data_IF_170260268435
#
_entry.id   IF_170260268435
#
_cell.length_a   1.000
_cell.length_b   1.000
_cell.length_c   1.000
_cell.angle_alpha   90.00
_cell.angle_beta   90.00
_cell.angle_gamma   90.00
#
_symmetry.space_group_name_H-M   'P 1'
#
loop_
_entity.id
_entity.type
_entity.pdbx_description
1 polymer ?
#
# COMPACT_ATOMS: atom_id res chain seq x y z
N UNK A 1 -20.76 -14.64 -7.47
CA UNK A 1 -21.00 -14.02 -7.86
C UNK A 1 -19.60 -12.58 -7.90
N UNK A 2 -18.90 -12.51 -9.27
CA UNK A 2 -18.43 -11.19 -9.26
C UNK A 2 -18.78 -10.01 -9.68
N UNK A 3 -18.76 -8.87 -8.45
CA UNK A 3 -19.63 -7.86 -8.71
C UNK A 3 -18.38 -7.45 -9.59
N UNK A 4 -18.85 -6.94 -10.68
CA UNK A 4 -18.19 -5.89 -11.89
C UNK A 4 -18.00 -4.58 -11.33
N UNK A 5 -17.01 -4.36 -10.45
CA UNK A 5 -17.07 -3.02 -9.97
C UNK A 5 -16.11 -1.94 -10.89
N UNK A 6 -17.00 -1.09 -11.83
CA UNK A 6 -16.17 -0.41 -13.31
C UNK A 6 -16.05 1.02 -12.39
N UNK A 7 -14.54 1.46 -12.14
CA UNK A 7 -13.93 2.66 -11.87
C UNK A 7 -12.72 3.05 -12.96
N UNK A 8 -12.77 4.26 -13.60
CA UNK A 8 -11.91 4.94 -14.01
C UNK A 8 -10.36 5.20 -13.42
N UNK A 9 -10.75 5.24 -12.17
CA UNK A 9 -9.62 5.70 -11.43
C UNK A 9 -8.24 4.38 -11.14
N UNK A 10 -8.78 3.27 -11.02
CA UNK A 10 -8.07 2.19 -11.85
C UNK A 10 -7.65 1.61 -12.93
N UNK A 11 -6.67 1.52 -13.70
CA UNK A 11 -6.49 1.28 -15.06
C UNK A 11 -5.88 -0.62 -14.69
N UNK A 12 -6.50 -1.24 -15.86
CA UNK A 12 -5.75 -2.43 -16.09
C UNK A 12 -5.08 -2.90 -17.44
N UNK A 13 -3.84 -3.03 -17.81
CA UNK A 13 -3.34 -3.53 -18.60
C UNK A 13 -2.32 -4.81 -18.74
N UNK A 14 -2.91 -5.93 -20.01
CA UNK A 14 -1.86 -7.28 -20.02
C UNK A 14 -1.52 -6.81 -21.24
N UNK A 15 -0.33 -7.27 -21.03
CA UNK A 15 0.62 -7.68 -22.11
C UNK A 15 1.77 -9.10 -21.33
N UNK A 16 0.94 -9.94 -22.42
CA UNK A 16 1.69 -11.91 -22.29
C UNK A 16 1.33 -11.85 -20.78
N UNK A 17 1.88 -12.46 -20.00
CA UNK A 17 2.09 -12.66 -18.64
C UNK A 17 2.51 -12.06 -17.55
N UNK A 18 1.85 -10.74 -18.20
CA UNK A 18 2.38 -9.19 -17.07
C UNK A 18 1.03 -8.64 -17.05
N UNK A 19 0.42 -8.34 -15.92
CA UNK A 19 -0.63 -7.64 -15.84
C UNK A 19 0.10 -6.15 -15.09
N UNK A 20 -0.64 -4.98 -15.19
CA UNK A 20 -0.01 -3.68 -15.02
C UNK A 20 -1.29 -2.89 -14.37
N UNK A 21 -1.51 -2.89 -13.10
CA UNK A 21 -2.50 -1.73 -12.38
C UNK A 21 -2.14 -0.69 -11.96
N UNK A 22 -2.96 0.66 -12.66
CA UNK A 22 -2.54 1.79 -12.19
C UNK A 22 -3.59 2.60 -11.73
N UNK A 23 -2.99 3.09 -10.71
CA UNK A 23 -3.83 4.19 -9.71
C UNK A 23 -3.37 5.24 -10.60
N UNK A 24 -4.93 6.11 -10.84
CA UNK A 24 -5.09 6.87 -12.15
C UNK A 24 -5.83 8.46 -10.97
N UNK A 25 -5.49 8.80 -10.51
CA UNK A 25 -6.11 9.83 -9.87
C UNK A 25 -4.38 10.33 -9.76
N UNK A 26 -3.97 11.21 -10.79
CA UNK A 26 -2.76 12.05 -10.43
C UNK A 26 -2.67 13.49 -9.85
N UNK A 27 -4.43 14.15 -10.05
CA UNK A 27 -4.73 15.40 -9.80
C UNK A 27 -4.65 15.15 -7.87
N UNK A 28 -4.71 14.38 -7.33
CA UNK A 28 -4.73 14.06 -5.66
C UNK A 28 -3.78 13.05 -5.39
N UNK A 29 -2.35 13.29 -6.35
CA UNK A 29 -1.15 12.18 -5.71
C UNK A 29 -1.65 10.98 -5.85
N UNK A 30 -2.53 9.98 -6.56
CA UNK A 30 -3.00 9.08 -5.96
C UNK A 30 -3.93 8.69 -5.04
N UNK A 31 -4.25 9.18 -4.01
CA UNK A 31 -5.08 9.18 -3.13
C UNK A 31 -6.39 8.37 -3.07
N UNK A 32 -6.58 7.25 -2.09
CA UNK A 32 -6.73 6.13 -1.63
C UNK A 32 -8.32 6.29 -1.28
N UNK A 33 -9.13 6.78 -2.32
CA UNK A 33 -10.87 6.55 -1.89
C UNK A 33 -11.53 5.49 -1.75
N UNK A 34 -12.81 5.39 -1.36
CA UNK A 34 -13.56 3.96 -1.31
C UNK A 34 -13.71 3.17 -3.07
N UNK A 35 -13.57 4.06 -4.24
CA UNK A 35 -13.83 3.91 -5.21
C UNK A 35 -12.38 3.48 -6.02
N UNK A 36 -11.19 3.83 -5.23
CA UNK A 36 -9.86 3.48 -6.27
C UNK A 36 -9.65 1.92 -5.17
N UNK A 37 -10.03 2.02 -3.96
CA UNK A 37 -9.76 0.42 -3.07
C UNK A 37 -10.98 -0.67 -3.95
N UNK A 38 -12.05 0.09 -4.04
CA UNK A 38 -12.91 -1.29 -4.78
C UNK A 38 -12.34 -1.65 -6.28
N UNK A 39 -12.25 -0.50 -6.87
CA UNK A 39 -11.22 -1.24 -8.11
C UNK A 39 -10.34 -1.76 -8.06
N UNK A 40 -9.25 -1.83 -7.40
CA UNK A 40 -7.98 -2.08 -6.86
C UNK A 40 -8.37 -3.92 -6.48
N UNK A 41 -9.10 -3.97 -5.59
CA UNK A 41 -9.87 -5.47 -5.09
C UNK A 41 -10.44 -6.23 -6.34
N UNK A 42 -11.28 -5.38 -7.38
CA UNK A 42 -11.65 -6.09 -8.42
C UNK A 42 -11.12 -6.62 -9.13
N UNK A 43 -9.80 -6.33 -9.24
CA UNK A 43 -8.65 -6.12 -10.65
C UNK A 43 -8.00 -6.97 -10.51
N UNK A 44 -7.41 -7.36 -9.04
CA UNK A 44 -6.92 -8.70 -8.53
C UNK A 44 -7.49 -9.41 -8.42
N UNK A 45 -8.91 -9.33 -8.01
CA UNK A 45 -9.52 -10.65 -8.10
C UNK A 45 -9.79 -11.34 -9.68
N UNK A 46 -10.10 -10.27 -10.59
CA UNK A 46 -9.79 -10.57 -11.94
C UNK A 46 -8.94 -11.23 -12.37
N UNK A 47 -7.71 -10.73 -12.22
CA UNK A 47 -6.29 -11.41 -12.41
C UNK A 47 -5.88 -12.50 -11.59
N UNK A 48 -6.65 -12.80 -10.26
CA UNK A 48 -6.30 -14.13 -9.80
C UNK A 48 -6.51 -15.43 -10.33
N UNK A 49 -7.70 -15.16 -11.09
CA UNK A 49 -8.48 -16.25 -12.04
C UNK A 49 -7.81 -16.72 -13.09
N UNK A 50 -6.95 -15.66 -13.78
CA UNK A 50 -6.08 -15.87 -15.22
C UNK A 50 -4.70 -16.90 -15.04
N UNK A 51 -4.90 -17.69 -15.94
CA UNK A 51 -3.89 -18.87 -15.99
C UNK A 51 -2.69 -18.27 -16.64
N UNK A 52 -2.41 -17.38 -17.51
CA UNK A 52 -1.97 -16.61 -18.22
C UNK A 52 -0.88 -16.03 -17.74
N UNK A 53 -1.55 -14.76 -16.36
CA UNK A 53 -0.83 -13.80 -15.92
C UNK A 53 0.12 -14.61 -14.98
N UNK A 54 1.24 -14.61 -14.62
CA UNK A 54 2.43 -14.68 -14.04
C UNK A 54 2.72 -13.76 -12.90
N UNK A 55 3.08 -12.42 -13.29
CA UNK A 55 3.64 -11.41 -12.64
C UNK A 55 2.50 -10.14 -12.65
N UNK A 56 2.05 -9.21 -11.62
CA UNK A 56 1.05 -8.02 -11.21
C UNK A 56 2.63 -6.92 -10.83
N UNK A 57 2.47 -6.08 -11.54
CA UNK A 57 2.88 -4.44 -11.54
C UNK A 57 1.72 -3.62 -10.80
N UNK A 58 2.10 -2.83 -10.00
CA UNK A 58 1.03 -1.61 -9.03
C UNK A 58 2.22 -0.98 -9.48
N UNK A 59 1.56 0.43 -9.64
CA UNK A 59 1.67 1.73 -9.68
C UNK A 59 0.94 2.93 -10.05
N UNK A 60 1.30 3.76 -9.80
CA UNK A 60 1.00 4.99 -10.16
C UNK A 60 0.88 6.07 -11.36
N UNK A 61 0.00 6.85 -11.40
CA UNK A 61 -0.38 7.53 -12.90
C UNK A 61 0.29 8.78 -12.39
N UNK A 62 1.73 9.28 -13.16
CA UNK A 62 2.28 10.49 -12.98
C UNK A 62 3.30 10.43 -11.86
N UNK A 63 2.95 12.06 -10.27
CA UNK A 63 4.30 12.31 -9.78
C UNK A 63 3.90 11.53 -8.73
N UNK A 64 3.15 10.41 -8.47
CA UNK A 64 3.06 9.99 -7.04
C UNK A 64 3.06 8.21 -7.17
N UNK A 65 3.37 7.01 -6.24
CA UNK A 65 3.00 6.04 -5.93
C UNK A 65 1.03 6.43 -6.21
N UNK A 66 1.28 6.67 -4.54
CA UNK A 66 0.21 7.16 -3.71
C UNK A 66 0.44 7.55 -2.49
N UNK A 67 -0.27 9.05 -2.38
CA UNK A 67 -0.21 9.70 -1.05
C UNK A 67 -1.17 9.04 0.00
N UNK A 68 -1.43 7.81 -0.04
CA UNK A 68 -2.26 7.19 1.20
C UNK A 68 -3.85 7.40 1.11
N UNK A 69 -4.12 7.72 1.89
CA UNK A 69 -6.15 7.57 1.92
C UNK A 69 -6.16 8.73 2.04
N UNK A 70 -7.77 8.82 1.01
CA UNK A 70 -8.12 10.52 0.98
C UNK A 70 -8.57 11.10 1.95
N UNK A 71 -7.53 12.28 2.85
CA UNK A 71 -8.43 12.83 3.88
C UNK A 71 -9.27 13.22 3.53
N UNK A 72 -9.13 14.11 2.28
CA UNK A 72 -10.50 15.47 2.27
C UNK A 72 -11.55 14.15 2.36
N UNK A 73 -11.85 12.79 1.91
CA UNK A 73 -13.07 11.98 2.06
C UNK A 73 -12.87 12.09 3.42
N UNK A 74 -12.21 11.76 4.24
CA UNK A 74 -12.17 11.15 6.02
C UNK A 74 -12.90 12.35 6.25
N UNK A 75 -12.63 13.63 6.00
CA UNK A 75 -13.34 14.84 6.41
C UNK A 75 -14.49 15.45 5.77
N UNK A 76 -14.88 15.26 4.74
CA UNK A 76 -16.35 15.33 4.26
C UNK A 76 -17.20 14.04 4.73
N UNK A 77 -16.88 13.39 5.09
CA UNK A 77 -17.82 11.88 5.53
C UNK A 77 -17.62 11.75 7.30
N UNK A 78 -18.19 13.08 8.03
CA UNK A 78 -18.00 12.87 9.48
C UNK A 78 -19.06 11.45 9.90
N UNK A 79 -19.44 11.02 9.28
CA UNK A 79 -20.66 9.95 9.32
C UNK A 79 -19.50 8.45 9.34
N UNK A 80 -19.56 8.30 10.76
CA UNK A 80 -18.82 6.86 11.30
C UNK A 80 -19.38 5.73 10.96
N UNK A 81 -20.54 5.88 10.09
CA UNK A 81 -21.08 4.80 9.66
C UNK A 81 -20.54 3.97 8.38
N UNK A 82 -19.74 4.62 7.62
CA UNK A 82 -18.94 4.55 6.77
C UNK A 82 -17.80 4.33 6.93
N UNK A 83 -17.01 4.09 8.47
CA UNK A 83 -15.76 4.13 9.10
C UNK A 83 -15.34 2.11 8.40
N UNK A 84 -16.28 1.36 8.96
CA UNK A 84 -15.66 -0.06 8.63
C UNK A 84 -15.80 -0.66 7.90
N UNK A 85 -17.23 -0.14 7.03
CA UNK A 85 -17.29 -0.82 5.20
C UNK A 85 -15.63 -0.35 4.81
N UNK A 86 -14.83 1.03 4.92
CA UNK A 86 -13.61 1.30 4.04
C UNK A 86 -12.75 -0.08 4.83
N UNK A 87 -12.61 0.20 6.33
CA UNK A 87 -11.65 -1.12 6.73
C UNK A 87 -11.33 -2.02 6.34
N UNK A 88 -12.79 -2.25 5.93
CA UNK A 88 -12.98 -3.92 5.39
C UNK A 88 -12.69 -4.37 4.35
N UNK A 89 -12.78 -3.08 3.58
CA UNK A 89 -11.93 -2.71 1.75
C UNK A 89 -10.32 -3.28 2.12
N UNK A 90 -10.35 -2.07 3.12
CA UNK A 90 -8.66 -2.07 3.50
C UNK A 90 -8.47 -2.88 3.09
N UNK A 91 -9.10 -4.19 4.31
CA UNK A 91 -8.68 -5.49 4.37
C UNK A 91 -8.70 -6.55 3.31
N UNK A 92 -9.14 -6.06 3.18
CA UNK A 92 -10.15 -7.52 1.54
C UNK A 92 -8.32 -6.96 0.73
N UNK A 93 -8.18 -5.89 0.19
CA UNK A 93 -7.36 -5.48 -1.05
C UNK A 93 -6.00 -6.17 -0.58
N UNK A 94 -5.56 -5.41 0.80
CA UNK A 94 -4.19 -6.15 1.38
C UNK A 94 -4.50 -7.52 1.39
N UNK A 95 -5.36 -8.58 1.92
CA UNK A 95 -5.62 -10.06 2.00
C UNK A 95 -5.17 -10.29 0.16
N UNK A 96 -5.90 -10.32 -0.55
CA UNK A 96 -6.11 -10.19 -1.78
C UNK A 96 -4.96 -10.02 -2.63
N UNK A 97 -3.76 -8.67 -2.02
CA UNK A 97 -2.92 -8.58 -2.41
C UNK A 97 -1.96 -10.08 -2.20
N UNK A 98 -1.77 -9.86 -0.79
CA UNK A 98 -0.50 -10.68 -0.24
C UNK A 98 -0.53 -11.87 -0.76
N UNK A 99 -2.12 -12.46 -0.89
CA UNK A 99 -2.23 -14.21 -1.24
C UNK A 99 -2.22 -13.90 -2.73
N UNK A 100 -1.79 -13.16 -3.78
CA UNK A 100 -2.39 -13.48 -5.29
C UNK A 100 -1.56 -14.42 -5.27
N UNK A 101 -2.26 -15.36 -6.09
CA UNK A 101 -1.31 -16.56 -6.21
C UNK A 101 -0.39 -16.22 -7.67
N UNK A 102 0.31 -15.14 -8.25
CA UNK A 102 1.10 -14.17 -9.05
C UNK A 102 2.13 -13.32 -8.35
N UNK A 103 2.85 -13.26 -9.46
CA UNK A 103 4.28 -12.42 -8.53
C UNK A 103 3.87 -11.02 -8.83
N UNK A 104 4.41 -10.17 -7.38
CA UNK A 104 3.75 -8.87 -7.36
C UNK A 104 5.03 -7.97 -7.02
N UNK A 105 4.98 -6.98 -8.13
CA UNK A 105 6.07 -5.57 -8.01
C UNK A 105 5.52 -4.31 -7.57
N UNK A 106 5.44 -3.01 -6.64
CA UNK A 106 5.34 -2.45 -6.34
C UNK A 106 6.71 -1.65 -7.15
N UNK A 107 6.20 -0.66 -8.30
CA UNK A 107 6.83 0.43 -8.82
C UNK A 107 7.02 1.88 -8.49
N UNK A 108 7.29 2.08 -7.53
CA UNK A 108 7.49 3.42 -6.51
C UNK A 108 7.48 4.59 -7.58
N UNK A 109 7.00 5.39 -8.09
CA UNK A 109 7.88 6.85 -8.39
C UNK A 109 7.29 8.03 -7.38
N UNK A 110 7.80 8.61 -7.09
CA UNK A 110 7.78 10.21 -6.06
C UNK A 110 7.01 9.46 -4.28
N UNK A 111 5.83 9.95 -4.52
CA UNK A 111 5.56 9.46 -2.87
C UNK A 111 4.63 8.32 -3.06
N UNK A 112 5.09 7.67 -1.67
CA UNK A 112 4.44 6.37 -1.12
C UNK A 112 3.97 6.84 0.07
N UNK A 113 3.35 7.31 0.37
CA UNK A 113 2.95 7.56 1.89
C UNK A 113 1.59 6.63 2.86
N UNK A 114 1.90 6.58 3.91
CA UNK A 114 0.20 6.31 4.49
C UNK A 114 0.17 4.83 3.86
N UNK A 115 -0.97 4.54 4.09
CA UNK A 115 -2.26 3.36 3.34
C UNK A 115 -1.12 2.97 2.24
N UNK A 116 -0.41 3.63 1.11
CA UNK A 116 0.01 3.55 -0.08
C UNK A 116 1.19 2.84 -0.05
N UNK A 117 2.00 3.14 0.85
CA UNK A 117 3.34 2.72 1.35
C UNK A 117 2.94 1.00 1.85
N UNK A 118 1.83 1.04 2.74
CA UNK A 118 1.27 -0.26 3.24
C UNK A 118 1.16 -1.32 2.51
N UNK A 119 0.25 -0.77 1.02
CA UNK A 119 0.05 -1.14 0.37
C UNK A 119 1.27 -1.80 -0.72
N UNK A 120 2.33 -1.26 -0.74
CA UNK A 120 3.29 -1.54 -1.38
C UNK A 120 4.14 -2.58 -0.95
N UNK A 121 4.23 -2.34 0.45
CA UNK A 121 4.89 -3.48 1.64
C UNK A 121 4.44 -4.73 1.33
N UNK A 122 2.83 -4.82 0.68
CA UNK A 122 2.17 -6.12 0.50
C UNK A 122 2.67 -7.03 -0.18
N UNK A 123 3.48 -6.14 -1.32
CA UNK A 123 4.14 -7.04 -2.46
C UNK A 123 5.58 -7.43 -2.66
N UNK A 124 5.86 -8.42 -3.29
CA UNK A 124 6.66 -9.45 -3.19
C UNK A 124 8.13 -8.38 -3.75
N UNK A 125 7.66 -7.76 -4.29
CA UNK A 125 9.63 -6.93 -4.64
C UNK A 125 8.70 -5.06 -4.78
N UNK A 126 9.25 -4.36 -4.49
CA UNK A 126 9.08 -2.70 -4.33
C UNK A 126 10.60 -2.46 -5.52
N UNK A 127 10.28 -1.57 -6.24
CA UNK A 127 11.37 -1.16 -7.12
C UNK A 127 10.96 0.54 -6.96
N UNK A 128 12.14 1.23 -6.22
CA UNK A 128 11.32 2.68 -6.05
C UNK A 128 12.43 3.10 -7.44
N UNK A 129 11.91 4.56 -7.71
CA UNK A 129 12.73 5.70 -8.02
C UNK A 129 13.81 6.34 -6.98
N UNK A 130 15.04 6.89 -7.78
CA UNK A 130 16.26 7.42 -6.53
C UNK A 130 15.46 8.65 -5.67
N UNK A 131 13.92 9.31 -6.52
CA UNK A 131 13.70 11.14 -5.70
C UNK A 131 12.43 10.34 -5.16
N UNK A 132 12.00 9.21 -5.45
CA UNK A 132 10.70 8.66 -4.00
C UNK A 132 11.10 8.78 -2.69
N UNK A 133 10.08 9.07 -2.35
CA UNK A 133 9.39 9.56 -0.46
C UNK A 133 8.76 8.65 -0.06
N UNK A 134 9.03 7.64 1.04
CA UNK A 134 8.22 6.53 1.45
C UNK A 134 8.05 6.85 2.95
N UNK A 135 6.81 7.11 3.67
CA UNK A 135 6.42 7.34 4.48
C UNK A 135 5.18 6.73 5.22
N UNK A 136 5.78 6.23 6.93
CA UNK A 136 4.47 5.93 7.85
C UNK A 136 4.11 6.69 8.74
N UNK A 137 3.69 7.74 8.29
CA UNK A 137 3.18 9.30 8.37
C UNK A 137 2.16 9.05 9.61
N UNK A 138 1.48 8.43 9.79
CA UNK A 138 -0.13 8.11 10.14
C UNK A 138 0.28 9.01 11.62
N UNK A 139 1.25 8.80 12.53
CA UNK A 139 1.00 9.36 13.46
C UNK A 139 1.41 11.17 13.93
N UNK A 140 1.65 11.19 12.35
CA UNK A 140 1.51 12.93 12.18
C UNK A 140 0.28 13.24 12.37
N UNK A 141 -1.05 12.48 11.77
CA UNK A 141 -2.14 13.21 12.14
C UNK A 141 -2.91 12.56 13.14
N UNK A 142 -2.29 12.26 14.49
CA UNK A 142 -2.31 11.23 15.54
C UNK A 142 -3.18 9.83 15.30
N UNK A 143 -3.33 9.23 13.88
CA UNK A 143 -3.80 7.76 13.71
C UNK A 143 -2.73 6.62 13.72
N UNK A 144 -2.30 5.36 13.71
CA UNK A 144 -2.36 4.46 14.06
C UNK A 144 -1.62 3.81 12.23
N UNK A 145 -0.97 3.15 12.30
CA UNK A 145 -0.88 2.56 11.04
C UNK A 145 -1.81 1.52 10.54
N UNK A 146 -2.32 1.46 8.79
CA UNK A 146 -3.52 0.69 8.68
C UNK A 146 -3.19 -0.30 7.44
N UNK A 147 -3.78 -1.33 6.75
CA UNK A 147 -3.02 -2.02 5.80
C UNK A 147 -2.50 -3.01 5.67
N UNK A 148 -2.09 -3.55 7.35
CA UNK A 148 -1.35 -4.00 7.86
C UNK A 148 0.39 -3.83 7.62
N UNK A 149 0.51 -2.61 7.83
CA UNK A 149 1.49 -1.87 7.86
C UNK A 149 2.42 -2.66 9.76
N UNK A 150 1.90 -2.72 10.72
CA UNK A 150 2.14 -3.28 11.68
C UNK A 150 3.05 -5.12 11.12
N UNK A 151 2.03 -5.49 10.41
CA UNK A 151 2.66 -6.87 10.09
C UNK A 151 3.96 -7.24 8.96
N UNK A 152 4.06 -6.11 8.10
CA UNK A 152 4.43 -6.11 6.82
C UNK A 152 6.09 -5.13 7.82
N UNK A 153 6.32 -4.16 8.49
CA UNK A 153 7.05 -3.28 8.80
C UNK A 153 8.11 -4.79 10.01
N UNK A 154 7.33 -5.17 10.68
CA UNK A 154 7.54 -6.62 11.83
C UNK A 154 8.28 -7.54 11.09
N UNK A 155 7.75 -7.83 9.85
CA UNK A 155 8.55 -9.02 9.19
C UNK A 155 9.97 -8.57 8.54
N UNK A 156 9.84 -7.19 8.12
CA UNK A 156 11.16 -7.17 7.31
C UNK A 156 12.05 -6.00 8.34
N UNK A 157 11.60 -5.91 9.38
CA UNK A 157 12.76 -4.52 10.52
C UNK A 157 12.67 -5.60 11.97
N UNK A 158 11.85 -6.09 12.59
CA UNK A 158 11.55 -7.08 13.75
C UNK A 158 11.08 -5.65 14.43
N UNK A 159 10.10 -6.59 15.23
CA UNK A 159 9.76 -5.63 15.87
C UNK A 159 9.95 -4.19 16.61
N UNK A 160 11.29 -3.85 17.31
CA UNK A 160 11.91 -2.47 17.71
C UNK A 160 12.03 -1.98 16.80
N UNK A 161 12.72 -2.00 15.42
CA UNK A 161 12.92 -1.10 14.17
C UNK A 161 11.55 -1.05 13.54
N UNK A 162 10.78 -1.65 13.69
CA UNK A 162 9.13 -1.18 13.07
C UNK A 162 8.33 -0.11 14.02
N UNK A 163 8.35 -0.56 15.36
CA UNK A 163 7.99 0.52 16.30
C UNK A 163 8.88 2.11 15.80
N UNK A 164 10.00 2.04 15.75
CA UNK A 164 10.63 3.23 15.75
C UNK A 164 10.33 4.09 14.37
N UNK A 165 10.19 3.25 13.03
CA UNK A 165 9.73 3.61 11.96
C UNK A 165 8.43 3.96 12.18
N UNK A 166 7.07 3.55 12.90
CA UNK A 166 6.32 4.02 13.19
C UNK A 166 5.71 4.90 14.10
N UNK A 167 6.62 5.77 15.21
CA UNK A 167 6.25 6.74 15.93
C UNK A 167 7.33 7.31 15.48
N UNK A 168 8.51 8.20 14.95
CA UNK A 168 9.48 8.59 14.30
C UNK A 168 7.86 9.44 13.19
N UNK A 169 7.84 8.45 12.36
CA UNK A 169 6.57 8.99 10.96
C UNK A 169 7.58 9.57 10.27
N UNK A 170 8.92 9.63 10.06
CA UNK A 170 9.90 10.32 9.04
C UNK A 170 9.03 9.85 7.55
N UNK A 171 9.85 10.27 6.78
CA UNK A 171 9.43 10.26 5.45
C UNK A 171 10.80 9.66 5.25
N UNK A 172 11.49 8.77 4.60
CA UNK A 172 12.38 8.22 4.15
C UNK A 172 12.82 8.49 2.54
N UNK A 173 13.93 8.71 2.56
CA UNK A 173 14.56 8.70 1.12
C UNK A 173 14.72 6.86 0.35
N UNK A 174 14.78 6.76 -0.73
CA UNK A 174 14.72 5.86 -1.47
C UNK A 174 16.14 5.32 -1.01
N UNK A 175 17.21 5.57 -0.69
CA UNK A 175 18.70 5.40 0.09
C UNK A 175 17.86 4.58 1.56
N UNK A 176 17.64 5.67 2.33
CA UNK A 176 17.17 5.02 3.33
C UNK A 176 16.33 3.84 3.32
N UNK A 177 15.04 4.30 2.52
CA UNK A 177 14.20 2.37 2.59
C UNK A 177 14.86 1.56 2.11
N UNK A 178 15.83 1.81 1.22
CA UNK A 178 16.77 0.45 0.59
C UNK A 178 18.00 -0.13 1.99
N UNK A 179 18.15 0.82 2.65
CA UNK A 179 19.27 0.25 3.91
C UNK A 179 18.77 -0.36 4.94
N UNK A 180 16.97 0.37 5.00
CA UNK A 180 16.79 -0.72 6.18
C UNK A 180 15.55 -1.88 5.53
N UNK A 181 15.84 -2.17 4.40
CA UNK A 181 15.33 -3.79 3.84
C UNK A 181 13.96 -3.16 3.39
N UNK A 182 13.33 -2.17 3.66
CA UNK A 182 12.12 -1.83 3.16
C UNK A 182 11.48 -1.94 1.68
N UNK A 183 12.65 -1.62 0.53
CA UNK A 183 12.85 -2.06 -0.55
C UNK A 183 13.63 -2.53 -1.05
N UNK A 184 13.04 -3.47 -2.34
CA UNK A 184 14.59 -4.12 -2.93
C UNK A 184 15.22 -3.75 -3.92
N UNK A 185 15.12 -2.21 -4.64
CA UNK A 185 15.75 -2.27 -5.32
C UNK A 185 15.41 -0.30 -5.59
N UNK A 186 16.45 0.32 -6.49
CA UNK A 186 16.59 1.67 -6.39
C UNK A 186 16.80 1.69 -8.27
N UNK A 187 16.07 2.24 -8.43
CA UNK A 187 16.27 2.67 -10.12
C UNK A 187 16.94 3.88 -10.20
N UNK A 188 18.74 2.98 -10.76
CA UNK A 188 19.68 3.88 -10.89
C UNK A 188 19.49 5.27 -11.94
N UNK A 189 18.37 5.06 -12.79
CA UNK A 189 17.49 5.42 -14.02
C UNK A 189 16.00 5.80 -14.44
N UNK A 190 15.68 5.38 -15.83
CA UNK A 190 14.41 5.18 -15.67
C UNK A 190 13.93 4.11 -15.21
N UNK A 191 12.98 4.42 -14.20
CA UNK A 191 12.15 3.57 -13.45
C UNK A 191 11.35 2.20 -14.05
N UNK A 192 10.74 2.59 -15.72
CA UNK A 192 9.97 2.01 -16.49
C UNK A 192 11.54 0.87 -16.97
N UNK A 193 12.70 1.43 -17.29
CA UNK A 193 13.84 0.27 -17.43
C UNK A 193 13.94 -0.70 -16.44
N UNK A 194 14.50 -0.17 -15.12
CA UNK A 194 14.48 -0.95 -14.31
C UNK A 194 13.53 -2.12 -13.81
N UNK A 195 12.14 -1.23 -14.27
CA UNK A 195 11.12 -2.25 -13.89
C UNK A 195 11.01 -3.46 -15.15
N UNK A 196 11.56 -3.03 -16.14
CA UNK A 196 11.03 -3.86 -17.22
C UNK A 196 12.35 -5.39 -17.29
N UNK A 197 13.58 -4.67 -16.47
CA UNK A 197 14.70 -5.64 -16.54
C UNK A 197 14.28 -6.89 -15.23
N UNK A 198 13.42 -6.25 -14.40
CA UNK A 198 13.32 -6.90 -13.23
C UNK A 198 12.28 -8.08 -13.85
N UNK A 199 11.63 -7.64 -14.54
CA UNK A 199 10.05 -9.07 -14.83
C UNK A 199 10.61 -9.61 -16.10
N UNK A 200 11.67 -9.13 -17.08
CA UNK A 200 12.28 -9.94 -17.99
C UNK A 200 13.02 -11.63 -16.92
N UNK A 201 13.60 -10.44 -15.96
CA UNK A 201 15.02 -11.31 -15.16
C UNK A 201 13.57 -12.87 -14.86
N UNK A 202 12.48 -12.28 -14.25
CA UNK A 202 11.42 -13.43 -13.15
C UNK A 202 10.54 -14.17 -14.17
N UNK A 203 10.65 -13.72 -15.53
CA UNK A 203 9.94 -14.46 -16.70
C UNK A 203 10.91 -15.29 -17.14
N UNK A 204 12.37 -15.28 -16.76
CA UNK A 204 13.11 -16.28 -17.41
C UNK A 204 13.48 -17.68 -16.83
N UNK A 205 13.23 -17.37 -15.16
CA UNK A 205 13.18 -17.93 -14.46
C UNK A 205 11.56 -19.05 -14.55
N UNK A 206 11.43 -20.03 -13.44
CA UNK A 206 10.52 -20.67 -13.04
C UNK A 206 9.02 -20.13 -12.32
N UNK A 207 8.85 -19.58 -12.66
CA UNK A 207 7.51 -18.63 -12.28
C UNK A 207 7.04 -19.29 -11.50
N UNK A 208 6.61 -20.41 -12.14
CA UNK A 208 5.06 -21.26 -11.02
C UNK A 208 5.52 -22.13 -9.68
N UNK A 209 7.41 -22.63 -9.29
CA UNK A 209 8.01 -22.71 -8.40
C UNK A 209 8.09 -21.43 -7.38
N UNK A 210 8.50 -19.96 -8.07
CA UNK A 210 8.27 -19.34 -7.23
C UNK A 210 6.84 -18.37 -6.51
N UNK A 211 5.70 -18.65 -7.65
CA UNK A 211 4.54 -18.30 -7.55
C UNK A 211 3.94 -19.24 -6.14
N UNK A 212 4.29 -20.71 -6.21
CA UNK A 212 4.50 -21.63 -5.37
C UNK A 212 4.46 -21.56 -3.96
N UNK A 213 6.02 -20.81 -3.83
CA UNK A 213 7.09 -20.20 -3.03
C UNK A 213 6.10 -19.32 -2.23
N UNK A 214 5.89 -18.20 -2.42
CA UNK A 214 4.67 -17.04 -2.33
C UNK A 214 3.96 -17.93 -1.55
N UNK A 215 2.87 -18.36 -2.49
CA UNK A 215 2.14 -19.29 -1.43
C UNK A 215 2.05 -19.59 -0.67
N UNK A 216 2.85 -20.41 -0.06
CA UNK A 216 3.37 -21.27 1.25
C UNK A 216 3.40 -20.45 1.77
N UNK A 217 4.06 -19.29 2.02
CA UNK A 217 4.53 -18.36 3.36
C UNK A 217 3.51 -17.51 3.01
N UNK A 218 2.81 -16.80 2.43
CA UNK A 218 1.53 -16.10 2.45
C UNK A 218 0.57 -17.10 3.47
N UNK A 219 0.23 -18.12 2.81
CA UNK A 219 -1.05 -19.13 3.58
C UNK A 219 -0.35 -19.16 5.23
N UNK A 220 1.03 -19.71 5.74
CA UNK A 220 1.55 -19.72 6.64
C UNK A 220 1.77 -18.21 7.46
N UNK A 221 1.67 -17.16 6.81
CA UNK A 221 1.34 -15.97 7.64
C UNK A 221 -0.30 -15.39 7.68
N UNK A 222 -0.69 -16.10 7.06
CA UNK A 222 -2.53 -15.47 6.77
C UNK A 222 -2.97 -15.22 8.13
N UNK A 223 -3.28 -16.15 9.30
CA UNK A 223 -3.96 -16.11 10.78
C UNK A 223 -3.29 -14.62 11.37
N UNK A 224 -2.05 -14.38 11.07
CA UNK A 224 -1.34 -13.15 11.69
C UNK A 224 -1.57 -12.01 11.61
N UNK A 225 -1.90 -12.00 9.53
CA UNK A 225 -1.63 -10.58 9.20
C UNK A 225 -3.36 -10.46 9.03
N UNK A 226 -4.53 -11.42 9.13
CA UNK A 226 -5.72 -10.94 9.76
C UNK A 226 -5.96 -10.46 11.26
N UNK A 227 -5.33 -10.96 12.39
CA UNK A 227 -5.33 -10.28 13.20
C UNK A 227 -4.85 -9.37 13.44
N UNK A 228 -4.01 -8.60 12.47
CA UNK A 228 -3.55 -7.49 12.64
C UNK A 228 -4.09 -6.47 12.11
N UNK A 229 -4.74 -6.77 11.00
CA UNK A 229 -5.71 -5.78 10.40
C UNK A 229 -6.85 -5.94 11.34
N UNK A 230 -7.30 -6.58 11.59
CA UNK A 230 -8.91 -6.54 12.65
C UNK A 230 -7.84 -5.91 14.05
N UNK A 231 -6.99 -5.80 14.62
CA UNK A 231 -6.44 -4.88 15.54
C UNK A 231 -5.96 -3.54 15.24
N UNK A 232 -5.45 -3.22 13.56
CA UNK A 232 -5.35 -2.20 12.96
C UNK A 232 -7.18 -1.22 12.74
N UNK A 233 -8.13 -1.51 12.66
CA UNK A 233 -9.48 -1.43 12.36
C UNK A 233 -10.05 -1.02 13.55
N UNK A 234 -9.80 -1.75 14.51
CA UNK A 234 -10.36 -1.21 16.15
C UNK A 234 -9.29 0.01 16.70
N UNK A 235 -8.25 -0.29 16.48
CA UNK A 235 -7.19 0.56 16.70
C UNK A 235 -7.54 2.09 16.20
N UNK A 236 -7.51 2.20 14.94
CA UNK A 236 -7.91 3.82 13.84
C UNK A 236 -9.31 3.94 14.47
N UNK A 237 -10.16 3.39 15.14
CA UNK A 237 -11.26 3.98 15.34
C UNK A 237 -11.17 4.44 16.59
N UNK A 238 -10.57 3.89 17.65
CA UNK A 238 -10.00 4.63 18.89
C UNK A 238 -9.76 5.98 18.71
N UNK A 239 -8.23 5.93 17.96
CA UNK A 239 -7.51 6.81 17.67
C UNK A 239 -8.45 8.22 16.96
N UNK A 240 -9.45 8.26 16.06
CA UNK A 240 -10.49 8.76 15.43
C UNK A 240 -11.02 9.75 16.17
N UNK A 241 -11.54 8.98 17.40
CA UNK A 241 -12.32 9.58 18.90
C UNK A 241 -11.27 10.48 19.38
N UNK A 242 -9.63 10.51 19.11
CA UNK A 242 -8.79 11.13 20.33
C UNK A 242 -8.90 12.78 19.89
N UNK A 243 -8.90 14.00 21.12
CA UNK A 243 -8.35 15.18 20.68
C UNK A 243 -7.05 15.18 19.74
N UNK A 244 -6.37 14.80 19.74
CA UNK A 244 -4.55 14.93 19.19
C UNK A 244 -5.35 14.36 17.27
N UNK A 245 -5.93 13.57 17.49
CA UNK A 245 -6.89 13.10 16.03
C UNK A 245 -6.97 14.55 15.21
N UNK A 246 -8.06 14.60 16.12
CA UNK A 246 -8.54 16.51 15.58
C UNK A 246 -7.72 17.61 15.37
N UNK A 247 -7.00 17.19 16.62
CA UNK A 247 -5.54 18.79 16.15
C UNK A 247 -4.79 18.03 14.98
N UNK A 248 -4.42 16.84 14.60
CA UNK A 248 -3.45 16.25 14.01
C UNK A 248 -4.25 17.03 12.59
N UNK A 249 -5.46 16.31 12.10
CA UNK A 249 -6.64 16.55 10.86
C UNK A 249 -5.92 18.15 10.83
N UNK A 250 -6.64 19.18 11.61
CA UNK A 250 -6.65 20.74 11.48
C UNK A 250 -5.53 21.53 11.41
N UNK A 251 -4.03 20.71 11.81
CA UNK A 251 -2.94 20.98 11.57
C UNK A 251 -2.19 20.57 10.48
N UNK A 252 -2.73 19.83 9.79
CA UNK A 252 -2.84 19.10 8.00
C UNK A 252 -2.95 20.27 7.49
N UNK A 253 -4.44 20.59 7.50
CA UNK A 253 -5.16 21.51 6.43
C UNK A 253 -4.31 22.67 6.94
N UNK A 254 -4.17 22.94 7.32
CA UNK A 254 -3.62 24.37 8.34
C UNK A 254 -2.20 24.74 7.79
N UNK A 255 -1.28 23.59 7.42
CA UNK A 255 -0.13 23.26 6.61
C UNK A 255 1.01 23.65 8.57
N UNK A 256 0.73 23.83 9.90
CA UNK A 256 1.21 23.86 10.54
C UNK A 256 1.42 22.55 11.30
N UNK A 257 2.44 22.58 12.38
CA UNK A 257 2.82 21.87 13.44
C UNK A 257 1.30 21.79 14.11
N UNK A 258 1.40 20.01 14.53
CA UNK A 258 0.25 20.04 15.81
C UNK A 258 0.63 20.10 16.99
N UNK A 259 -0.06 20.28 17.96
CA UNK A 259 0.15 20.37 19.24
C UNK A 259 -0.61 19.14 20.18
N UNK A 260 -0.11 18.09 20.03
CA UNK A 260 -0.72 16.88 20.41
C UNK A 260 -0.37 17.04 22.25
N UNK A 261 -1.63 16.82 23.22
CA UNK A 261 -1.70 16.71 24.50
C UNK A 261 -1.81 15.07 24.93
N UNK A 262 -1.72 13.94 24.46
CA UNK A 262 -2.04 12.61 24.20
C UNK A 262 -3.19 11.99 24.78
N UNK A 263 -4.50 13.03 24.05
CA UNK A 263 -5.77 12.10 24.94
C UNK A 263 -6.76 12.41 23.59
#
# INVERSE_FOLDING_TARGET
MTINFVTEKVNLRVNGRVATIEINRPETLNALDTDVLKGLVCKLKEISESDEIDIVVLTGKGKAFSSGGDIKTMLSNRDDRNFFPVMDCISELIMTLYSLPKLTISAVSGAAAGLGFSMALATDYIIADKTSKLAMNFVGIGLIPDGGAHFFLEKRLGETRAKQVIWDGKMLSADEAFELGLIQEIAEGDLQQALEARINDWLSRPTQAMIKTKKIMAEKNRPQLLKVLELEKYGQQKMRETIDHHEGIRAFIEKRKPNFIGK
#
